data_IF_619625849185
#
_entry.id   IF_619625849185
#
_cell.length_a   1.000
_cell.length_b   1.000
_cell.length_c   1.000
_cell.angle_alpha   90.00
_cell.angle_beta   90.00
_cell.angle_gamma   90.00
#
_symmetry.space_group_name_H-M   'P 1'
#
loop_
_entity.id
_entity.type
_entity.pdbx_description
1 polymer ?
#
# COMPACT_ATOMS: atom_id res chain seq x y z
N UNK A 1 5.74 -0.42 -16.88
CA UNK A 1 4.53 -0.45 -15.59
C UNK A 1 4.10 -1.95 -17.06
N UNK A 2 3.56 -3.00 -16.12
CA UNK A 2 2.28 -4.13 -16.48
C UNK A 2 1.44 -4.01 -15.62
N UNK A 3 0.63 -5.40 -16.35
CA UNK A 3 -1.01 -5.09 -15.68
C UNK A 3 -1.10 -6.93 -16.19
N UNK A 4 -1.35 -7.88 -15.01
CA UNK A 4 -2.25 -8.88 -15.79
C UNK A 4 -3.24 -8.83 -15.27
N UNK A 5 -4.81 -8.86 -15.71
CA UNK A 5 -5.76 -8.66 -15.12
C UNK A 5 -6.66 -10.23 -14.67
N UNK A 6 -6.43 -11.19 -15.42
CA UNK A 6 -6.65 -12.60 -14.97
C UNK A 6 -6.10 -13.72 -15.87
N UNK A 7 -4.78 -13.89 -15.60
CA UNK A 7 -4.08 -15.19 -16.49
C UNK A 7 -4.39 -16.22 -16.18
N UNK A 8 -4.70 -17.17 -17.33
CA UNK A 8 -5.24 -18.36 -17.42
C UNK A 8 -4.03 -19.31 -16.37
N UNK A 9 -2.85 -18.85 -16.64
CA UNK A 9 -1.36 -19.44 -15.89
C UNK A 9 -0.98 -19.71 -14.51
N UNK A 10 -2.52 -18.85 -13.70
CA UNK A 10 -1.83 -18.76 -12.56
C UNK A 10 -3.01 -18.96 -11.17
N UNK A 11 -3.79 -20.16 -11.87
CA UNK A 11 -5.12 -20.55 -11.37
C UNK A 11 -4.21 -21.37 -9.74
N UNK A 12 -3.19 -22.40 -9.63
CA UNK A 12 -3.00 -23.04 -8.83
C UNK A 12 -2.06 -21.94 -7.89
N UNK A 13 -2.10 -20.79 -8.08
CA UNK A 13 -1.52 -19.81 -6.73
C UNK A 13 -2.37 -18.41 -6.80
N UNK A 14 -3.44 -17.91 -7.55
CA UNK A 14 -4.04 -17.24 -7.61
C UNK A 14 -5.61 -17.59 -8.07
N UNK A 15 -6.04 -18.48 -7.63
CA UNK A 15 -7.73 -18.77 -7.93
C UNK A 15 -8.79 -18.42 -8.13
N UNK A 16 -8.87 -17.24 -7.49
CA UNK A 16 -9.44 -15.91 -7.24
C UNK A 16 -9.16 -15.00 -8.59
N UNK A 17 -8.23 -15.41 -9.35
CA UNK A 17 -7.67 -14.19 -10.39
C UNK A 17 -7.74 -12.98 -10.06
N UNK A 18 -7.21 -12.40 -8.82
CA UNK A 18 -6.96 -11.13 -8.62
C UNK A 18 -5.78 -10.61 -9.32
N UNK A 19 -6.32 -9.25 -10.06
CA UNK A 19 -4.98 -8.50 -10.69
C UNK A 19 -3.95 -8.55 -10.32
N UNK A 20 -2.87 -8.50 -10.51
CA UNK A 20 -1.68 -8.11 -10.41
C UNK A 20 -0.94 -6.72 -11.15
N UNK A 21 -0.36 -5.80 -10.64
CA UNK A 21 0.32 -4.87 -11.29
C UNK A 21 1.38 -4.46 -10.89
N UNK A 22 2.54 -3.90 -11.55
CA UNK A 22 3.75 -4.10 -11.58
C UNK A 22 4.56 -2.90 -12.15
N UNK A 23 5.98 -2.15 -11.54
CA UNK A 23 6.66 -0.92 -11.96
C UNK A 23 7.33 -1.71 -11.98
N UNK A 24 8.64 -1.80 -12.92
CA UNK A 24 9.75 -2.24 -13.43
C UNK A 24 11.03 -0.68 -13.04
N UNK A 25 11.23 -1.02 -11.95
CA UNK A 25 12.24 0.35 -11.36
C UNK A 25 13.46 0.04 -12.21
N UNK A 26 13.87 -0.68 -13.17
CA UNK A 26 15.06 -0.80 -13.34
C UNK A 26 14.96 0.25 -14.97
N UNK A 27 13.31 0.40 -15.51
CA UNK A 27 13.27 1.25 -16.62
C UNK A 27 13.29 2.70 -16.19
N UNK A 28 13.70 2.89 -14.88
CA UNK A 28 13.46 4.29 -14.61
C UNK A 28 15.05 4.88 -15.44
N UNK A 29 15.03 6.17 -15.14
CA UNK A 29 15.81 7.22 -15.66
C UNK A 29 17.38 7.21 -14.89
N UNK A 30 18.78 7.33 -15.35
CA UNK A 30 19.83 7.13 -14.32
C UNK A 30 19.48 7.54 -13.05
N UNK A 31 20.45 7.05 -12.57
CA UNK A 31 20.04 7.19 -10.68
C UNK A 31 19.43 7.06 -9.92
N UNK A 32 18.10 6.90 -10.63
CA UNK A 32 17.12 6.04 -10.00
C UNK A 32 16.52 4.77 -10.27
N UNK A 33 17.27 4.44 -11.30
CA UNK A 33 16.96 2.81 -12.19
C UNK A 33 17.81 1.75 -10.90
N UNK A 34 16.68 0.80 -10.78
CA UNK A 34 17.26 -0.42 -9.70
C UNK A 34 16.81 -1.35 -10.25
N UNK A 35 17.16 -2.70 -10.33
CA UNK A 35 16.82 -3.69 -10.63
C UNK A 35 16.16 -4.24 -9.50
N UNK A 36 14.61 -3.89 -9.76
CA UNK A 36 13.62 -4.24 -8.79
C UNK A 36 12.48 -4.18 -9.42
N UNK A 37 11.61 -5.13 -9.26
CA UNK A 37 10.11 -5.08 -9.47
C UNK A 37 9.15 -4.73 -8.35
N UNK A 38 8.44 -4.15 -8.69
CA UNK A 38 7.63 -3.27 -7.25
C UNK A 38 6.05 -3.91 -7.81
N UNK A 39 5.84 -5.10 -7.35
CA UNK A 39 4.36 -5.60 -7.05
C UNK A 39 3.55 -4.49 -6.10
N UNK A 40 2.21 -4.11 -6.84
CA UNK A 40 1.10 -3.85 -6.02
C UNK A 40 -0.14 -4.04 -5.66
N UNK A 41 -0.04 -4.04 -4.35
CA UNK A 41 -1.01 -4.81 -4.18
C UNK A 41 -2.45 -4.67 -3.45
N UNK A 42 -4.03 -5.31 -3.52
CA UNK A 42 -4.62 -4.29 -2.85
C UNK A 42 -5.73 -5.45 -2.44
N UNK A 43 -6.31 -4.88 -1.43
CA UNK A 43 -7.90 -5.45 -1.54
C UNK A 43 -7.89 -7.23 -0.68
N UNK A 44 -8.70 -8.10 -1.28
CA UNK A 44 -8.45 -9.60 -0.76
C UNK A 44 -6.68 -10.23 -1.23
N UNK A 45 -6.50 -9.83 -2.57
CA UNK A 45 -5.13 -10.12 -2.58
C UNK A 45 -3.96 -10.04 -1.63
N UNK A 46 -3.91 -8.40 -1.11
CA UNK A 46 -2.73 -7.95 -0.33
C UNK A 46 -3.29 -8.38 1.12
N UNK A 47 -4.52 -9.16 1.27
CA UNK A 47 -5.14 -9.50 2.74
C UNK A 47 -3.88 -11.12 2.89
N UNK A 48 -4.52 -12.14 1.54
CA UNK A 48 -4.03 -13.67 1.06
C UNK A 48 -2.34 -13.53 1.29
N UNK A 49 -1.59 -12.80 0.22
CA UNK A 49 -0.09 -12.82 0.48
C UNK A 49 0.27 -12.35 2.03
N UNK A 50 -0.37 -11.24 2.91
CA UNK A 50 0.13 -11.24 4.01
C UNK A 50 0.24 -12.48 5.02
N UNK A 51 -1.34 -12.82 5.26
CA UNK A 51 -2.13 -14.00 5.71
C UNK A 51 -1.12 -15.06 5.57
N UNK A 52 -0.32 -15.60 3.94
CA UNK A 52 0.39 -16.59 3.33
C UNK A 52 1.69 -16.54 4.37
N UNK A 53 2.28 -15.42 4.57
CA UNK A 53 3.99 -14.92 4.92
C UNK A 53 4.03 -14.69 6.40
N UNK A 54 3.00 -13.72 7.06
CA UNK A 54 3.13 -13.31 8.64
C UNK A 54 3.87 -14.23 9.08
N UNK A 55 4.71 -13.85 10.46
CA UNK A 55 5.16 -14.80 11.15
C UNK A 55 6.27 -16.11 10.83
N UNK A 56 6.56 -16.40 9.90
CA UNK A 56 7.44 -17.29 8.65
C UNK A 56 8.30 -16.54 8.61
N UNK A 57 9.77 -17.44 8.80
CA UNK A 57 10.78 -17.36 8.68
C UNK A 57 11.62 -17.13 7.33
N UNK A 58 12.73 -16.22 7.47
CA UNK A 58 12.72 -15.81 5.57
C UNK A 58 12.99 -16.32 4.36
N UNK A 59 13.14 -17.51 4.81
CA UNK A 59 13.59 -18.15 3.45
C UNK A 59 12.07 -19.22 3.45
N UNK A 60 11.20 -19.80 4.06
CA UNK A 60 9.58 -19.90 3.84
C UNK A 60 9.46 -18.76 3.13
N UNK A 61 9.08 -17.24 3.45
CA UNK A 61 8.10 -16.33 3.04
C UNK A 61 9.06 -16.21 1.51
N UNK A 62 10.21 -15.94 1.06
CA UNK A 62 10.46 -16.15 0.01
C UNK A 62 10.33 -17.10 -0.79
N UNK A 63 9.90 -18.90 -0.57
CA UNK A 63 9.55 -19.74 -0.91
C UNK A 63 8.19 -19.56 -1.62
N UNK A 64 7.37 -19.16 -0.77
CA UNK A 64 5.98 -18.91 -0.85
C UNK A 64 5.45 -17.58 -1.97
N UNK A 65 6.39 -16.86 -1.82
CA UNK A 65 6.23 -15.38 -2.42
C UNK A 65 6.61 -15.85 -3.61
N UNK A 66 7.67 -16.20 -3.83
CA UNK A 66 8.32 -16.97 -5.17
C UNK A 66 7.10 -17.82 -6.00
N UNK A 67 6.51 -18.50 -5.06
CA UNK A 67 5.67 -19.66 -5.76
C UNK A 67 4.63 -18.64 -6.10
N UNK A 68 4.09 -17.82 -5.35
CA UNK A 68 2.99 -16.75 -5.98
C UNK A 68 3.30 -16.21 -7.12
N UNK A 69 4.48 -15.33 -7.19
CA UNK A 69 4.76 -14.61 -7.95
C UNK A 69 5.45 -14.94 -9.16
N UNK A 70 6.09 -16.03 -9.03
CA UNK A 70 6.78 -16.71 -10.36
C UNK A 70 6.12 -16.66 -11.87
N UNK A 71 5.13 -17.25 -11.76
CA UNK A 71 4.02 -17.21 -12.83
C UNK A 71 3.85 -16.33 -13.74
N UNK A 72 4.07 -14.62 -12.97
CA UNK A 72 4.00 -13.40 -13.22
C UNK A 72 5.11 -13.08 -14.18
N UNK A 73 6.65 -12.64 -12.80
CA UNK A 73 7.53 -12.10 -13.83
C UNK A 73 8.22 -13.18 -14.29
N UNK A 74 8.27 -14.22 -14.66
CA UNK A 74 8.85 -15.32 -15.19
C UNK A 74 8.92 -15.36 -16.63
N UNK A 75 7.74 -14.48 -17.16
CA UNK A 75 6.92 -14.19 -18.40
C UNK A 75 7.32 -12.54 -18.90
N UNK A 76 8.40 -11.93 -18.32
CA UNK A 76 8.26 -10.52 -18.58
C UNK A 76 9.69 -10.47 -19.60
N UNK A 77 9.62 -10.23 -20.63
CA UNK A 77 10.86 -10.16 -21.30
C UNK A 77 11.60 -9.66 -20.76
N UNK A 78 12.67 -10.21 -21.31
CA UNK A 78 14.48 -10.05 -20.50
C UNK A 78 14.72 -10.27 -19.16
N UNK A 79 13.21 -10.66 -18.58
CA UNK A 79 13.54 -10.82 -17.22
C UNK A 79 14.08 -12.87 -16.85
N UNK A 80 15.24 -13.13 -16.15
CA UNK A 80 15.41 -14.35 -15.49
C UNK A 80 15.26 -14.04 -14.17
N UNK A 81 14.25 -15.17 -14.39
CA UNK A 81 13.27 -15.72 -13.37
C UNK A 81 14.27 -16.72 -12.08
N UNK A 82 15.33 -16.78 -12.54
CA UNK A 82 16.34 -17.83 -11.55
C UNK A 82 17.50 -16.84 -10.96
N UNK A 83 17.69 -15.04 -11.58
CA UNK A 83 18.28 -14.12 -11.17
C UNK A 83 17.77 -13.06 -9.66
N UNK A 84 16.61 -13.49 -9.75
CA UNK A 84 15.84 -12.82 -7.99
C UNK A 84 16.28 -13.44 -6.65
N UNK A 85 17.30 -12.46 -6.37
CA UNK A 85 17.89 -12.83 -5.21
C UNK A 85 17.59 -12.33 -3.84
N UNK A 86 16.14 -11.73 -3.71
CA UNK A 86 15.09 -11.67 -2.53
C UNK A 86 14.05 -11.14 -2.90
N UNK A 87 12.47 -11.60 -2.59
CA UNK A 87 11.08 -11.19 -2.96
C UNK A 87 10.98 -10.56 -1.03
N UNK A 88 10.15 -9.82 -0.89
CA UNK A 88 9.88 -9.19 0.11
C UNK A 88 8.32 -8.65 0.12
N UNK A 89 7.72 -8.79 1.19
CA UNK A 89 6.18 -8.09 1.22
C UNK A 89 6.42 -7.35 2.37
N UNK A 90 5.58 -6.45 2.38
CA UNK A 90 4.58 -5.49 3.59
C UNK A 90 4.19 -6.21 4.21
N UNK A 91 3.63 -5.91 5.53
CA UNK A 91 2.93 -7.12 6.59
C UNK A 91 1.95 -5.68 7.33
N UNK A 92 1.49 -4.69 6.84
CA UNK A 92 0.88 -4.02 6.99
C UNK A 92 -0.31 -3.88 8.05
N UNK A 93 -0.97 -4.97 7.21
CA UNK A 93 -2.43 -5.61 8.19
C UNK A 93 -2.37 -6.28 9.24
N UNK A 94 -0.73 -7.00 9.38
CA UNK A 94 -0.48 -7.21 10.41
C UNK A 94 -0.05 -6.48 11.57
N UNK A 95 0.47 -4.63 11.83
CA UNK A 95 0.81 -4.49 12.21
C UNK A 95 -0.42 -3.61 13.11
N UNK A 96 -0.01 -3.54 14.50
CA UNK A 96 -1.09 -3.24 15.34
C UNK A 96 -1.02 -1.36 15.18
N UNK A 97 0.47 -1.29 15.06
CA UNK A 97 0.38 0.48 15.13
C UNK A 97 -0.26 1.14 13.98
N UNK A 98 -0.57 0.63 12.84
CA UNK A 98 -1.32 1.06 11.62
C UNK A 98 -2.44 0.68 11.37
N UNK A 99 -3.11 -0.21 12.62
CA UNK A 99 -4.68 -0.56 12.50
C UNK A 99 -5.08 -1.28 11.84
N UNK A 100 -3.69 -2.09 11.03
CA UNK A 100 -4.08 -3.48 10.37
C UNK A 100 -4.66 -3.02 8.86
N UNK A 101 -3.98 -1.70 8.27
CA UNK A 101 -3.94 -0.98 6.78
C UNK A 101 -3.36 -0.14 6.25
N UNK A 102 -2.62 -0.17 4.86
CA UNK A 102 -1.73 1.07 4.39
C UNK A 102 -2.45 2.17 4.47
N UNK A 103 -3.25 2.67 4.49
CA UNK A 103 -3.65 4.38 4.19
C UNK A 103 -5.26 4.11 3.65
N UNK A 104 -5.65 5.31 4.44
CA UNK A 104 -7.06 5.56 4.40
C UNK A 104 -7.32 5.74 2.82
N UNK A 105 -8.61 5.08 2.80
CA UNK A 105 -9.58 5.14 1.07
C UNK A 105 -11.14 5.03 2.03
N UNK A 106 -11.45 5.46 0.38
CA UNK A 106 -12.91 5.77 0.13
C UNK A 106 -13.68 4.66 -0.77
N UNK A 107 -14.09 3.52 0.01
CA UNK A 107 -14.83 2.52 -0.84
C UNK A 107 -16.07 3.00 -1.32
N UNK A 108 -16.49 2.09 -2.27
CA UNK A 108 -17.71 2.45 -3.01
C UNK A 108 -18.35 2.24 -2.48
N UNK A 109 -20.02 3.35 -2.05
CA UNK A 109 -20.73 3.61 -1.36
C UNK A 109 -20.34 4.24 -0.32
N UNK A 110 -19.39 4.97 0.02
CA UNK A 110 -18.98 6.00 0.83
C UNK A 110 -19.56 7.39 0.69
N UNK A 111 -20.71 7.50 1.84
CA UNK A 111 -21.66 8.69 1.80
C UNK A 111 -20.41 10.24 2.50
N UNK A 112 -21.01 11.15 1.95
CA UNK A 112 -20.63 12.19 2.71
C UNK A 112 -18.80 12.43 3.01
N UNK A 113 -17.83 11.50 2.70
CA UNK A 113 -16.58 11.20 3.01
C UNK A 113 -15.69 12.70 2.99
N UNK A 114 -15.94 13.78 2.22
CA UNK A 114 -15.37 14.92 2.23
C UNK A 114 -15.67 15.50 3.58
N UNK A 115 -16.87 15.33 3.60
CA UNK A 115 -17.47 16.18 5.55
C UNK A 115 -16.57 15.26 6.41
N UNK A 116 -16.36 13.97 6.28
CA UNK A 116 -15.69 13.25 7.48
C UNK A 116 -14.06 13.33 7.51
N UNK A 117 -13.22 13.93 6.51
CA UNK A 117 -12.34 14.30 6.29
C UNK A 117 -12.41 15.98 7.15
N UNK A 118 -13.34 17.26 6.76
CA UNK A 118 -13.21 18.32 7.25
C UNK A 118 -13.35 18.21 8.92
N UNK A 119 -14.16 16.96 9.40
CA UNK A 119 -14.87 17.11 10.18
C UNK A 119 -13.42 16.32 11.05
N UNK A 120 -12.20 15.50 10.82
CA UNK A 120 -11.03 15.03 10.96
C UNK A 120 -9.55 16.16 11.25
N UNK A 121 -9.98 17.19 10.46
CA UNK A 121 -9.04 18.26 10.05
C UNK A 121 -9.79 19.38 11.05
N UNK A 122 -10.98 20.03 11.38
CA UNK A 122 -11.39 20.79 12.29
C UNK A 122 -11.00 20.43 13.70
N UNK A 123 -10.90 18.87 14.13
CA UNK A 123 -10.80 18.64 15.44
C UNK A 123 -12.06 18.71 16.46
N UNK A 124 -11.66 18.46 17.80
CA UNK A 124 -12.86 18.60 18.89
C UNK A 124 -12.34 20.05 19.32
N UNK A 125 -12.12 21.46 18.41
CA UNK A 125 -11.68 22.60 19.61
C UNK A 125 -12.02 23.06 20.70
N UNK A 126 -13.27 22.73 21.47
CA UNK A 126 -13.96 22.83 22.27
C UNK A 126 -13.27 21.71 23.87
N UNK A 127 -12.47 20.65 23.20
CA UNK A 127 -11.84 19.91 23.94
C UNK A 127 -9.94 19.95 23.98
N UNK A 128 -9.96 21.05 23.00
CA UNK A 128 -8.70 21.05 22.73
C UNK A 128 -7.80 19.89 22.06
N UNK A 129 -8.50 19.45 20.88
CA UNK A 129 -8.10 18.16 20.87
C UNK A 129 -8.24 18.12 19.03
N UNK A 130 -6.61 17.61 18.35
CA UNK A 130 -6.64 18.17 16.78
C UNK A 130 -6.10 16.85 16.45
N UNK A 131 -6.45 16.13 15.27
CA UNK A 131 -6.62 14.80 14.71
C UNK A 131 -5.26 15.53 13.59
N UNK A 132 -4.37 15.02 13.11
CA UNK A 132 -3.40 15.31 12.32
C UNK A 132 -3.25 13.39 11.50
N UNK A 133 -2.34 13.94 10.37
CA UNK A 133 -2.16 12.24 9.26
C UNK A 133 -3.00 12.46 8.26
N UNK A 134 -2.75 11.83 6.82
CA UNK A 134 -3.01 11.74 5.89
C UNK A 134 -4.50 11.50 5.89
N UNK A 135 -5.40 11.01 6.55
CA UNK A 135 -6.71 11.01 6.75
C UNK A 135 -7.81 12.01 7.38
N UNK A 136 -6.39 13.31 7.69
CA UNK A 136 -7.02 14.31 8.27
C UNK A 136 -6.58 15.97 7.09
N UNK A 137 -5.78 15.19 6.18
CA UNK A 137 -5.05 15.88 4.97
C UNK A 137 -6.36 16.56 3.51
N UNK A 138 -5.85 17.94 3.35
CA UNK A 138 -6.62 17.58 1.54
C UNK A 138 -5.91 16.66 0.63
N UNK A 139 -6.66 16.16 -0.57
CA UNK A 139 -6.30 14.82 -1.31
C UNK A 139 -4.77 16.15 -2.17
N UNK A 140 -4.53 16.68 -1.86
CA UNK A 140 -2.83 17.39 -2.17
C UNK A 140 -1.63 17.22 -1.14
N UNK A 141 -2.07 17.34 0.05
CA UNK A 141 -1.23 18.07 0.70
C UNK A 141 -0.83 16.83 2.38
N UNK A 142 0.19 17.00 2.87
CA UNK A 142 0.89 16.39 4.31
C UNK A 142 -0.20 17.18 5.72
N UNK A 143 -0.98 15.85 5.92
CA UNK A 143 -1.90 16.40 7.55
C UNK A 143 -1.37 17.34 8.90
N UNK A 144 0.07 16.91 8.78
CA UNK A 144 -0.16 17.97 10.04
C UNK A 144 0.52 19.54 10.21
N UNK A 145 0.45 20.11 9.14
CA UNK A 145 0.93 21.61 8.52
C UNK A 145 -0.37 21.79 9.29
N UNK A 146 -1.83 21.71 8.87
CA UNK A 146 -3.25 21.76 9.33
C UNK A 146 -3.33 22.56 10.83
N UNK A 147 -3.26 21.19 11.62
CA UNK A 147 -3.57 21.02 12.65
C UNK A 147 -2.84 22.38 13.81
N UNK A 148 -1.37 22.28 13.27
CA UNK A 148 -0.78 23.18 14.03
C UNK A 148 -1.44 24.66 13.73
N UNK A 149 -1.89 25.05 12.56
CA UNK A 149 -2.43 26.00 12.39
C UNK A 149 -3.77 26.34 13.18
N UNK A 150 -4.77 25.54 12.97
CA UNK A 150 -5.81 25.38 14.17
C UNK A 150 -5.73 25.68 15.30
N UNK A 151 -4.17 24.95 15.96
CA UNK A 151 -3.89 25.41 17.56
C UNK A 151 -3.81 26.66 17.89
N UNK A 152 -2.84 27.52 16.48
CA UNK A 152 -2.50 28.74 16.88
C UNK A 152 -3.68 29.67 16.90
N UNK A 153 -4.76 29.66 16.22
CA UNK A 153 -5.72 30.06 15.66
C UNK A 153 -6.58 30.08 17.08
N UNK A 154 -6.78 28.79 17.87
CA UNK A 154 -7.72 28.62 18.85
C UNK A 154 -6.80 29.45 20.21
N UNK A 155 -5.73 29.41 20.13
CA UNK A 155 -4.89 30.37 20.89
C UNK A 155 -4.86 31.85 20.84
N UNK A 156 -5.06 32.29 19.87
CA UNK A 156 -4.91 33.34 19.22
C UNK A 156 -3.62 33.87 19.12
N UNK A 157 -2.87 33.31 18.89
CA UNK A 157 -1.34 33.43 18.43
C UNK A 157 -1.15 33.46 16.76
N UNK A 158 -1.63 34.72 16.29
CA UNK A 158 -1.74 35.46 15.18
C UNK A 158 -1.26 36.43 15.05
#
# INVERSE_FOLDING_TARGET
YANWLSPSYASDTNPAGWPQEIWDLSSFASLNNHPTLFFYLYGDCSRHIVDLVHGKPADEKYRLLDAFFRPYYSRLPGFDPDSAKQILATEWLKDELNGGASYCNFPVGSEAAHEDVLAFRTGCIERSLWFCGEHAAPFEECGGQHAAENILRAYGTK
#
